data_IF_618366299267
#
_entry.id   IF_618366299267
#
_cell.length_a   1.000
_cell.length_b   1.000
_cell.length_c   1.000
_cell.angle_alpha   90.00
_cell.angle_beta   90.00
_cell.angle_gamma   90.00
#
_symmetry.space_group_name_H-M   'P 1'
#
loop_
_entity.id
_entity.type
_entity.pdbx_description
1 polymer ?
#
# COMPACT_ATOMS: atom_id res chain seq x y z
N UNK A 1 -7.66 19.39 -9.02
CA UNK A 1 -6.57 18.82 -9.39
C UNK A 1 -5.36 19.50 -9.56
N UNK A 2 -4.61 19.92 -8.18
CA UNK A 2 -3.62 20.33 -8.19
C UNK A 2 -2.51 19.41 -9.34
N UNK A 3 -1.04 20.00 -9.39
CA UNK A 3 0.04 19.48 -10.27
C UNK A 3 0.64 18.36 -9.04
N UNK A 4 0.91 18.46 -8.02
CA UNK A 4 1.24 17.53 -6.42
C UNK A 4 0.46 16.68 -6.65
N UNK A 5 -0.75 16.99 -6.56
CA UNK A 5 -1.85 15.83 -6.39
C UNK A 5 -1.41 14.86 -7.58
N UNK A 6 -1.57 15.32 -8.70
CA UNK A 6 -1.27 14.20 -10.00
C UNK A 6 -0.08 13.45 -9.90
N UNK A 7 1.40 14.37 -9.52
CA UNK A 7 2.45 13.47 -9.19
C UNK A 7 2.52 12.04 -8.52
N UNK A 8 1.70 12.67 -7.46
CA UNK A 8 1.34 11.40 -6.17
C UNK A 8 0.71 10.52 -6.32
N UNK A 9 -0.82 10.97 -7.28
CA UNK A 9 -1.40 9.59 -8.38
C UNK A 9 -0.37 9.28 -8.96
N UNK A 10 0.45 9.16 -10.29
CA UNK A 10 1.50 8.90 -11.22
C UNK A 10 2.58 7.74 -10.36
N UNK A 11 2.81 8.51 -9.03
CA UNK A 11 4.09 7.98 -8.49
C UNK A 11 2.90 6.30 -7.58
N UNK A 12 1.95 6.58 -6.80
CA UNK A 12 1.27 5.05 -6.85
C UNK A 12 0.64 3.86 -7.81
N UNK A 13 0.22 4.89 -9.12
CA UNK A 13 0.12 3.64 -9.90
C UNK A 13 1.48 3.03 -10.65
N UNK A 14 2.68 3.36 -10.40
CA UNK A 14 3.82 3.28 -10.38
C UNK A 14 4.06 1.84 -9.55
N UNK A 15 3.50 2.01 -8.27
CA UNK A 15 3.97 1.54 -7.19
C UNK A 15 2.74 0.17 -7.24
N UNK A 16 1.50 0.37 -7.75
CA UNK A 16 0.59 -0.40 -7.92
C UNK A 16 1.07 -1.03 -8.98
N UNK A 17 1.84 -0.74 -10.43
CA UNK A 17 2.45 -2.03 -11.14
C UNK A 17 3.45 -2.50 -10.64
N UNK A 18 4.58 -2.03 -9.78
CA UNK A 18 5.75 -2.60 -9.19
C UNK A 18 7.11 -3.22 -10.63
N UNK A 19 6.96 -4.20 -10.89
CA UNK A 19 8.15 -4.66 -11.75
C UNK A 19 7.36 -5.34 -12.86
N UNK A 20 6.16 -5.15 -13.14
CA UNK A 20 5.16 -5.04 -14.05
C UNK A 20 5.37 -4.47 -15.46
N UNK A 21 5.28 -4.98 -16.57
CA UNK A 21 5.40 -4.13 -17.50
C UNK A 21 3.57 -3.48 -17.77
N UNK A 22 3.65 -2.06 -18.42
CA UNK A 22 2.69 -1.51 -18.51
C UNK A 22 1.58 -2.37 -19.37
N UNK A 23 2.03 -3.01 -20.52
CA UNK A 23 1.07 -4.38 -21.38
C UNK A 23 0.92 -5.41 -19.85
N UNK A 24 1.15 -5.83 -19.18
CA UNK A 24 1.04 -6.69 -18.08
C UNK A 24 0.01 -5.89 -16.64
N UNK A 25 0.35 -5.13 -16.83
CA UNK A 25 -0.04 -4.23 -15.81
C UNK A 25 -2.04 -3.80 -16.76
N UNK A 26 -1.64 -3.43 -17.41
CA UNK A 26 -2.83 -2.98 -18.36
C UNK A 26 -3.36 -4.28 -18.49
N UNK A 27 -3.13 -5.27 -18.92
CA UNK A 27 -3.97 -6.66 -19.49
C UNK A 27 -5.31 -7.27 -17.92
N UNK A 28 -3.56 -6.93 -16.40
CA UNK A 28 -4.33 -7.47 -15.26
C UNK A 28 -5.49 -6.14 -14.67
N UNK A 29 -5.40 -5.16 -15.38
CA UNK A 29 -6.46 -4.12 -15.01
C UNK A 29 -7.89 -4.25 -16.16
N UNK A 30 -7.25 -4.92 -17.44
CA UNK A 30 -8.62 -4.92 -18.25
C UNK A 30 -8.62 -3.68 -18.84
N UNK A 31 -7.26 -3.18 -19.29
CA UNK A 31 -7.48 -1.95 -20.11
C UNK A 31 -5.74 -1.95 -21.05
N UNK A 32 -5.83 -1.05 -22.19
CA UNK A 32 -4.69 -0.90 -23.19
C UNK A 32 -3.53 -1.11 -22.35
N UNK A 33 -1.84 -1.01 -22.75
CA UNK A 33 -0.57 -0.19 -22.27
C UNK A 33 -0.96 1.09 -22.44
N UNK A 34 -1.30 1.59 -23.14
CA UNK A 34 -1.68 3.01 -23.86
C UNK A 34 -2.13 3.70 -22.57
N UNK A 35 -3.30 3.35 -22.19
CA UNK A 35 -4.02 3.97 -21.31
C UNK A 35 -3.14 4.09 -19.63
N UNK A 36 -2.22 2.67 -19.73
CA UNK A 36 -1.30 2.67 -18.45
C UNK A 36 -0.28 3.90 -18.47
N UNK A 37 0.01 3.96 -19.78
CA UNK A 37 1.19 4.64 -20.15
C UNK A 37 1.08 6.74 -20.08
N UNK A 38 -0.89 6.96 -20.11
CA UNK A 38 -0.66 8.05 -19.98
C UNK A 38 -1.14 8.25 -18.96
N UNK A 39 -1.53 7.29 -18.09
CA UNK A 39 -1.79 7.58 -16.69
C UNK A 39 -0.53 8.01 -16.13
N UNK A 40 0.60 7.20 -16.26
CA UNK A 40 1.92 7.74 -15.70
C UNK A 40 2.85 8.35 -15.43
N UNK A 41 2.18 8.99 -17.18
CA UNK A 41 2.66 10.33 -17.58
C UNK A 41 2.00 11.71 -16.78
N UNK A 42 1.17 11.15 -15.90
CA UNK A 42 -0.49 12.65 -15.72
C UNK A 42 -0.90 12.90 -17.04
N UNK A 43 -0.99 12.05 -18.17
CA UNK A 43 -1.49 12.93 -19.20
C UNK A 43 -3.39 13.18 -18.61
N UNK A 44 -3.77 11.63 -18.49
CA UNK A 44 -5.09 11.27 -18.16
C UNK A 44 -5.50 10.98 -16.84
N UNK A 45 -6.37 11.09 -15.88
CA UNK A 45 -6.61 10.55 -14.53
C UNK A 45 -7.48 8.85 -15.12
N UNK A 46 -7.11 7.80 -14.36
CA UNK A 46 -8.06 6.88 -14.27
C UNK A 46 -9.24 7.29 -13.80
N UNK A 47 -10.46 6.36 -14.00
CA UNK A 47 -11.90 6.51 -13.65
C UNK A 47 -11.66 5.51 -12.12
N UNK A 48 -12.69 6.04 -11.24
CA UNK A 48 -12.77 5.58 -10.24
C UNK A 48 -12.78 4.04 -9.74
N UNK A 49 -13.14 3.03 -11.25
CA UNK A 49 -13.15 1.85 -11.11
C UNK A 49 -11.75 1.52 -10.89
N UNK A 50 -10.70 1.77 -11.63
CA UNK A 50 -9.43 1.44 -11.95
C UNK A 50 -9.21 2.44 -10.78
N UNK A 51 -9.01 3.48 -10.15
CA UNK A 51 -8.59 3.84 -8.90
C UNK A 51 -8.81 2.90 -7.55
N UNK A 52 -9.92 2.39 -7.44
CA UNK A 52 -10.01 1.53 -6.37
C UNK A 52 -9.03 0.09 -6.77
N UNK A 53 -9.64 -0.36 -7.82
CA UNK A 53 -8.03 -1.15 -8.44
C UNK A 53 -6.30 -1.18 -8.13
N UNK A 54 -5.97 -0.05 -8.17
CA UNK A 54 -5.06 0.67 -8.20
C UNK A 54 -4.52 0.89 -6.42
N UNK A 55 -5.43 1.25 -6.21
CA UNK A 55 -5.69 1.87 -4.34
C UNK A 55 -5.16 0.29 -3.65
N UNK A 56 -5.79 -0.68 -4.19
CA UNK A 56 -5.98 -2.11 -3.08
C UNK A 56 -4.38 -2.54 -3.47
N UNK A 57 -3.95 -2.65 -4.91
CA UNK A 57 -2.52 -3.08 -5.26
C UNK A 57 -1.48 -2.52 -4.63
N UNK A 58 -1.93 -1.07 -4.50
CA UNK A 58 -0.70 0.13 -3.79
C UNK A 58 -0.56 -0.23 -2.47
N UNK A 59 -1.89 -0.94 -1.60
CA UNK A 59 -1.83 -1.06 -0.41
C UNK A 59 -2.35 0.31 0.20
N UNK A 60 -3.21 0.98 -0.72
CA UNK A 60 -4.24 1.90 -0.30
C UNK A 60 -5.49 1.71 -0.36
N UNK A 61 -6.74 2.25 0.61
CA UNK A 61 -7.89 2.46 0.60
C UNK A 61 -8.19 3.60 -0.60
N UNK A 62 -9.42 3.56 -0.96
CA UNK A 62 -10.12 4.07 -2.38
C UNK A 62 -9.89 5.91 -1.35
N UNK A 63 -10.28 5.88 0.36
CA UNK A 63 -10.71 6.95 0.66
C UNK A 63 -8.98 7.85 0.57
N UNK A 64 -7.92 7.31 1.25
CA UNK A 64 -7.18 7.10 1.73
C UNK A 64 -6.22 7.90 0.24
N UNK A 65 -6.12 7.13 -1.09
CA UNK A 65 -6.10 7.51 -2.43
C UNK A 65 -6.62 8.36 -2.60
N UNK A 66 -8.01 9.39 -2.33
CA UNK A 66 -8.98 10.78 -3.17
C UNK A 66 -8.63 11.66 -1.77
N UNK A 67 -7.80 11.31 -1.00
CA UNK A 67 -7.54 12.68 0.06
C UNK A 67 -5.78 12.94 -0.14
N UNK A 68 -5.51 11.48 -0.63
CA UNK A 68 -3.90 12.62 -1.22
C UNK A 68 -4.38 12.66 -2.49
N UNK A 69 -4.74 12.77 -3.47
CA UNK A 69 -5.25 13.50 -4.74
C UNK A 69 -6.04 14.86 -4.56
N UNK A 70 -6.81 15.11 -3.09
CA UNK A 70 -7.61 16.26 -2.96
C UNK A 70 -6.95 17.16 -1.90
N UNK A 71 -5.60 16.85 -1.56
CA UNK A 71 -4.35 18.12 -1.06
C UNK A 71 -4.73 18.14 0.44
N UNK A 72 -5.84 17.58 0.94
CA UNK A 72 -6.25 17.39 2.27
C UNK A 72 -4.94 16.63 2.90
N UNK A 73 -5.12 17.11 4.37
CA UNK A 73 -3.97 16.30 5.30
C UNK A 73 -4.86 15.06 5.69
N UNK A 74 -4.04 13.62 4.46
CA UNK A 74 -4.41 12.75 4.87
C UNK A 74 -4.71 12.10 6.34
N UNK A 75 -5.90 11.99 7.25
CA UNK A 75 -5.83 11.30 8.52
C UNK A 75 -4.70 10.56 8.44
N UNK A 76 -3.33 10.52 9.37
CA UNK A 76 -2.40 10.18 9.11
C UNK A 76 -2.29 9.04 9.15
N UNK A 77 -2.34 8.15 7.76
CA UNK A 77 -2.21 6.33 7.80
C UNK A 77 -1.80 6.32 8.92
N UNK A 78 -3.00 5.71 9.52
CA UNK A 78 -2.13 4.88 11.31
C UNK A 78 -0.64 4.29 11.12
N UNK A 79 0.04 4.52 11.79
CA UNK A 79 1.51 4.23 11.27
C UNK A 79 1.68 2.44 11.43
N UNK A 80 0.62 1.88 11.67
CA UNK A 80 -0.04 0.49 11.54
C UNK A 80 -0.33 0.19 9.61
N UNK A 81 -0.83 1.01 9.12
CA UNK A 81 -1.19 1.22 7.93
C UNK A 81 0.36 1.29 7.31
N UNK A 82 1.11 2.01 7.48
CA UNK A 82 2.26 2.68 6.84
C UNK A 82 3.09 1.52 6.91
N UNK A 83 3.32 0.59 8.09
CA UNK A 83 3.93 -0.92 8.24
C UNK A 83 3.14 -2.13 7.31
N UNK A 84 1.98 -1.64 7.30
CA UNK A 84 1.81 -3.46 6.73
C UNK A 84 1.64 -2.67 5.15
N UNK A 85 1.75 -1.70 4.34
CA UNK A 85 2.07 -1.09 2.90
C UNK A 85 3.49 -1.65 2.88
N UNK A 86 4.54 -1.41 3.49
CA UNK A 86 6.05 -1.57 3.05
C UNK A 86 6.38 -3.15 3.32
N UNK A 87 5.71 -3.53 3.96
CA UNK A 87 5.50 -5.34 4.61
C UNK A 87 5.41 -5.68 2.75
N UNK A 88 3.81 -5.32 2.28
CA UNK A 88 3.24 -5.78 0.92
C UNK A 88 4.61 -5.71 -0.30
N UNK A 89 5.50 -4.34 -0.10
CA UNK A 89 6.78 -4.36 -0.96
C UNK A 89 7.81 -4.66 -0.69
N UNK A 90 8.19 -5.54 0.32
CA UNK A 90 9.58 -5.85 1.18
C UNK A 90 9.80 -7.31 0.38
N UNK A 91 11.05 -7.49 0.22
CA UNK A 91 11.71 -8.62 0.21
C UNK A 91 11.48 -10.11 1.31
N UNK A 92 11.58 -11.34 0.63
CA UNK A 92 10.64 -11.93 1.58
C UNK A 92 11.71 -12.26 3.13
N UNK A 93 13.24 -12.19 2.98
CA UNK A 93 13.49 -12.29 3.95
C UNK A 93 13.76 -10.84 5.13
N UNK A 94 13.25 -9.89 4.35
CA UNK A 94 13.16 -8.87 5.86
C UNK A 94 11.46 -9.34 6.44
N UNK A 95 10.80 -9.76 5.53
CA UNK A 95 9.88 -9.97 5.93
C UNK A 95 9.72 -10.98 6.68
N UNK A 96 10.54 -11.60 7.00
CA UNK A 96 10.92 -12.92 8.21
C UNK A 96 11.32 -12.44 9.38
N UNK A 97 11.90 -11.18 9.06
CA UNK A 97 12.67 -10.70 10.36
C UNK A 97 11.95 -10.23 11.10
N UNK A 98 10.69 -9.69 10.78
CA UNK A 98 9.49 -8.62 11.04
C UNK A 98 9.07 -9.78 12.05
N UNK A 99 8.67 -10.81 11.07
CA UNK A 99 7.82 -12.12 11.46
C UNK A 99 8.29 -12.61 12.96
N UNK A 100 9.86 -13.04 13.33
CA UNK A 100 10.47 -13.17 14.05
C UNK A 100 10.32 -12.37 15.22
N UNK A 101 10.44 -10.91 15.54
CA UNK A 101 10.63 -9.60 16.13
C UNK A 101 8.63 -9.68 16.59
N UNK A 102 8.18 -10.31 16.03
CA UNK A 102 6.50 -10.20 16.31
C UNK A 102 6.11 -11.41 17.38
N UNK A 103 6.57 -12.47 16.33
CA UNK A 103 6.74 -13.77 17.24
C UNK A 103 7.44 -13.76 19.02
N UNK A 104 8.83 -13.24 19.15
CA UNK A 104 9.67 -12.93 20.46
C UNK A 104 8.82 -11.93 21.12
N UNK A 105 7.99 -10.51 19.98
CA UNK A 105 7.31 -9.85 21.51
C UNK A 105 6.26 -10.67 21.67
N UNK A 106 4.95 -11.34 21.29
CA UNK A 106 4.17 -12.20 21.55
C UNK A 106 4.57 -13.30 22.54
N UNK A 107 5.46 -13.80 22.45
CA UNK A 107 6.11 -14.98 23.21
C UNK A 107 6.45 -14.16 25.11
N UNK A 108 7.37 -13.03 24.73
CA UNK A 108 7.34 -12.42 26.34
C UNK A 108 6.29 -12.04 26.85
N UNK A 109 4.86 -12.07 26.23
CA UNK A 109 3.52 -11.35 26.71
C UNK A 109 2.89 -12.65 27.55
N UNK A 110 3.27 -13.82 26.80
CA UNK A 110 2.68 -14.90 26.98
C UNK A 110 3.49 -15.78 28.30
N UNK A 111 4.87 -14.92 28.41
CA UNK A 111 5.27 -15.90 29.52
C UNK A 111 5.36 -15.11 30.95
N UNK A 112 4.95 -13.82 30.75
CA UNK A 112 4.64 -12.90 31.92
C UNK A 112 3.17 -12.70 32.45
N UNK A 113 2.02 -13.68 31.57
CA UNK A 113 0.81 -13.99 31.99
C UNK A 113 1.21 -15.40 33.05
N UNK A 114 1.61 -16.13 32.28
CA UNK A 114 1.62 -17.49 32.97
C UNK A 114 2.56 -17.28 34.40
N UNK A 115 3.17 -16.46 34.69
CA UNK A 115 3.78 -16.22 35.98
C UNK A 115 3.25 -15.94 37.08
N UNK A 116 1.61 -15.12 36.96
CA UNK A 116 1.11 -14.39 38.01
C UNK A 116 0.12 -16.03 38.43
N UNK A 117 0.29 -17.00 38.49
CA UNK A 117 -0.69 -18.16 38.44
C UNK A 117 -0.41 -18.96 39.41
N UNK A 118 1.15 -18.69 39.64
CA UNK A 118 2.20 -19.65 40.77
C UNK A 118 1.74 -19.18 42.43
N UNK A 119 1.36 -18.35 42.83
CA UNK A 119 1.25 -17.64 44.23
C UNK A 119 -0.03 -17.81 44.20
N UNK A 120 -0.76 -19.22 44.93
CA UNK A 120 -1.74 -18.82 46.07
C UNK A 120 -1.69 -20.31 46.75
#
# INVERSE_FOLDING_TARGET
>A
MNIESREKLVEIIKLARGSMSQRGFGKLLGVSATAVQLWEKGVNVPDTEYLVKIAARAGYTLDELLSCLDGKPIQEASDLSLILRQIQHMPLNQVAQIAQAAAERFAVVAESLGDGTKAS
#
